data_IF_974989228676
#
_entry.id   IF_974989228676
#
_cell.length_a   1.000
_cell.length_b   1.000
_cell.length_c   1.000
_cell.angle_alpha   90.00
_cell.angle_beta   90.00
_cell.angle_gamma   90.00
#
_symmetry.space_group_name_H-M   'P 1'
#
loop_
_entity.id
_entity.type
_entity.pdbx_description
1 polymer ?
#
# COMPACT_ATOMS: atom_id res chain seq x y z
N UNK A 1 -17.43 -33.34 1.19
CA UNK A 1 -16.45 -32.87 0.46
C UNK A 1 -15.45 -32.27 1.79
N UNK A 2 -14.37 -32.27 1.99
CA UNK A 2 -13.43 -31.90 2.92
C UNK A 2 -13.34 -30.63 2.32
N UNK A 3 -13.69 -29.66 3.20
CA UNK A 3 -13.29 -28.04 2.37
C UNK A 3 -11.79 -28.13 2.35
N UNK A 4 -11.17 -28.38 1.10
CA UNK A 4 -10.04 -28.44 0.92
C UNK A 4 -9.16 -26.60 1.52
N UNK A 5 -8.69 -26.35 2.39
CA UNK A 5 -8.08 -24.95 2.61
C UNK A 5 -7.34 -24.84 1.40
N UNK A 6 -7.31 -23.32 0.77
CA UNK A 6 -6.49 -23.40 -0.29
C UNK A 6 -5.08 -22.13 0.51
N UNK A 7 -5.24 -22.44 1.69
CA UNK A 7 -3.66 -21.23 2.32
C UNK A 7 -3.59 -21.93 3.62
N UNK A 8 -2.58 -21.94 3.75
CA UNK A 8 -2.09 -22.94 5.24
C UNK A 8 -0.93 -21.82 6.28
N UNK A 9 0.02 -21.37 5.13
CA UNK A 9 1.28 -20.73 5.96
C UNK A 9 0.55 -19.00 5.99
N UNK A 10 -0.31 -18.63 5.76
CA UNK A 10 -0.63 -17.46 6.16
C UNK A 10 -2.51 -17.35 6.50
N UNK A 11 -2.92 -18.79 7.04
CA UNK A 11 -3.89 -19.33 7.57
C UNK A 11 -3.35 -19.30 9.19
N UNK A 12 -4.17 -18.03 10.15
CA UNK A 12 -3.99 -17.69 11.63
C UNK A 12 -4.36 -18.90 12.21
N UNK A 13 -5.22 -20.34 11.78
CA UNK A 13 -5.83 -21.34 12.68
C UNK A 13 -4.60 -22.31 12.71
N UNK A 14 -3.55 -22.58 11.04
CA UNK A 14 -2.76 -23.08 11.37
C UNK A 14 -1.33 -22.88 12.12
N UNK A 15 -1.25 -21.65 11.78
CA UNK A 15 -0.09 -20.79 12.84
C UNK A 15 -0.32 -21.13 14.33
N UNK A 16 0.41 -21.70 15.06
CA UNK A 16 0.46 -22.14 16.61
C UNK A 16 0.34 -21.23 17.44
N UNK A 17 1.41 -19.58 17.25
CA UNK A 17 1.51 -18.46 17.28
C UNK A 17 0.12 -17.49 17.63
N UNK A 18 -0.88 -17.86 16.45
CA UNK A 18 -2.04 -17.06 16.32
C UNK A 18 -3.53 -17.81 16.15
N UNK A 19 -3.18 -18.87 16.39
CA UNK A 19 -4.14 -19.52 16.60
C UNK A 19 -5.30 -19.46 18.21
N UNK A 20 -6.47 -19.01 17.84
CA UNK A 20 -7.71 -18.86 19.22
C UNK A 20 -7.20 -17.83 20.00
N UNK A 21 -6.56 -16.69 18.96
CA UNK A 21 -6.24 -15.30 19.50
C UNK A 21 -6.42 -14.25 18.15
N UNK A 22 -6.27 -12.88 18.64
CA UNK A 22 -6.70 -11.60 17.65
C UNK A 22 -5.27 -11.32 17.99
N UNK A 23 -4.46 -11.42 17.68
CA UNK A 23 -2.80 -10.94 17.71
C UNK A 23 -2.58 -10.77 16.18
N UNK A 24 -2.11 -9.87 15.45
CA UNK A 24 -1.52 -9.12 14.04
C UNK A 24 -0.32 -9.58 14.46
N UNK A 25 0.24 -9.98 13.39
CA UNK A 25 1.88 -10.31 12.86
C UNK A 25 2.37 -8.58 13.65
N UNK A 26 3.45 -8.27 13.87
CA UNK A 26 4.06 -6.73 13.81
C UNK A 26 5.18 -6.79 12.71
N UNK A 27 5.09 -6.24 11.74
CA UNK A 27 6.26 -6.08 10.97
C UNK A 27 6.77 -5.27 10.78
N UNK A 28 8.48 -5.23 11.18
CA UNK A 28 9.43 -4.08 11.01
C UNK A 28 10.06 -3.69 9.61
N UNK A 29 9.84 -2.22 9.31
CA UNK A 29 10.01 -2.07 8.33
C UNK A 29 11.66 -0.72 8.62
N UNK A 30 12.30 -0.45 8.56
CA UNK A 30 13.23 0.43 8.83
C UNK A 30 13.14 0.97 10.40
N UNK A 31 12.59 0.52 11.16
CA UNK A 31 12.44 0.81 12.26
C UNK A 31 10.75 1.43 12.84
N UNK A 32 9.91 1.36 11.18
CA UNK A 32 8.24 1.69 11.78
C UNK A 32 7.74 0.29 11.98
N UNK A 33 7.05 -0.33 12.87
CA UNK A 33 6.23 -1.10 13.09
C UNK A 33 4.66 -1.48 12.50
N UNK A 34 4.57 -2.21 11.64
CA UNK A 34 3.42 -2.26 10.95
C UNK A 34 2.64 -3.37 11.66
N UNK A 35 1.27 -3.02 11.91
CA UNK A 35 0.53 -4.47 12.77
C UNK A 35 0.29 -4.32 14.09
N UNK A 36 1.63 -3.33 14.85
CA UNK A 36 1.08 -2.45 16.19
C UNK A 36 -0.07 -2.35 16.56
N UNK A 37 -0.41 -1.51 17.63
CA UNK A 37 -1.29 -0.61 18.09
C UNK A 37 -1.11 0.75 17.87
N UNK A 38 -0.33 1.21 17.33
CA UNK A 38 -0.19 2.39 16.48
C UNK A 38 -0.79 2.44 15.39
N UNK A 39 -1.74 2.96 14.43
CA UNK A 39 -1.86 3.22 12.99
C UNK A 39 -0.71 3.80 12.57
N UNK A 40 -0.18 3.05 11.35
CA UNK A 40 0.87 3.47 10.31
C UNK A 40 0.31 4.32 9.11
N UNK A 41 0.83 5.68 8.67
CA UNK A 41 0.48 6.00 7.55
C UNK A 41 1.32 6.27 6.89
N UNK A 42 1.68 5.63 5.87
CA UNK A 42 2.14 5.77 4.31
C UNK A 42 1.53 6.92 3.51
N UNK A 43 2.62 8.12 3.36
CA UNK A 43 1.82 8.72 2.17
C UNK A 43 2.96 9.29 1.02
N UNK A 44 2.86 10.02 0.27
CA UNK A 44 3.83 10.36 -0.61
C UNK A 44 2.88 10.73 -1.55
N UNK A 45 3.51 11.17 -3.13
CA UNK A 45 2.71 11.58 -4.86
C UNK A 45 2.92 9.69 -5.12
N UNK A 46 1.75 9.51 -6.14
CA UNK A 46 1.05 9.02 -6.73
C UNK A 46 2.09 8.28 -7.57
N UNK A 47 2.83 8.85 -8.65
CA UNK A 47 4.57 8.75 -9.20
C UNK A 47 5.51 9.97 -8.60
N UNK A 48 6.80 9.36 -9.05
CA UNK A 48 8.01 10.22 -9.08
C UNK A 48 7.86 10.65 -10.34
N UNK A 49 7.38 12.11 -10.65
CA UNK A 49 7.33 12.99 -11.61
C UNK A 49 8.57 13.72 -11.75
N UNK A 50 9.43 14.24 -11.01
CA UNK A 50 10.65 14.77 -10.78
C UNK A 50 11.08 15.03 -9.26
N UNK A 51 12.22 15.24 -9.31
CA UNK A 51 13.02 15.56 -8.28
C UNK A 51 12.50 16.50 -7.16
N UNK A 52 12.07 17.89 -7.79
CA UNK A 52 12.39 18.99 -7.33
C UNK A 52 10.92 18.50 -6.25
N UNK A 53 9.66 18.43 -7.00
CA UNK A 53 8.03 17.64 -6.21
C UNK A 53 8.18 16.80 -5.88
N UNK A 54 8.94 15.67 -6.03
CA UNK A 54 9.32 14.34 -4.73
C UNK A 54 9.93 14.85 -3.68
N UNK A 55 11.04 15.92 -3.81
CA UNK A 55 11.21 16.35 -2.22
C UNK A 55 10.70 17.07 -1.83
N UNK A 56 9.77 18.55 -2.26
CA UNK A 56 8.85 18.75 -1.85
C UNK A 56 7.70 18.30 -0.96
N UNK A 57 7.34 17.17 -1.34
CA UNK A 57 6.30 16.01 -0.86
C UNK A 57 7.04 15.84 0.10
N UNK A 58 7.91 15.04 0.05
CA UNK A 58 8.84 14.34 1.10
C UNK A 58 8.80 15.13 2.71
N UNK A 59 9.09 15.85 2.19
CA UNK A 59 9.12 17.27 3.22
C UNK A 59 8.17 17.11 4.02
N UNK A 60 7.18 17.76 3.33
CA UNK A 60 6.25 18.20 3.79
C UNK A 60 5.21 17.09 4.54
N UNK A 61 5.10 15.91 4.18
CA UNK A 61 4.51 14.49 4.66
C UNK A 61 5.51 14.42 6.16
N UNK A 62 6.84 14.11 5.74
CA UNK A 62 7.54 14.37 6.97
C UNK A 62 6.90 14.84 8.12
N UNK A 63 6.76 16.37 7.74
CA UNK A 63 6.05 17.53 9.04
C UNK A 63 4.86 17.68 9.16
N UNK A 64 3.95 16.51 8.05
CA UNK A 64 2.25 16.39 8.56
C UNK A 64 2.17 15.15 9.43
N UNK A 65 3.56 14.39 9.83
CA UNK A 65 3.79 13.12 10.82
C UNK A 65 3.83 11.85 10.21
N UNK A 66 3.75 12.15 8.78
CA UNK A 66 3.78 10.35 8.35
C UNK A 66 4.66 9.68 8.12
N UNK A 67 4.77 8.13 8.39
CA UNK A 67 6.03 7.27 8.97
C UNK A 67 6.99 6.90 8.00
N UNK A 68 5.93 6.85 6.59
CA UNK A 68 7.22 6.37 5.57
C UNK A 68 6.13 7.17 4.45
N UNK A 69 7.44 7.21 3.18
CA UNK A 69 7.10 7.48 2.55
C UNK A 69 6.77 6.87 1.08
N UNK A 70 6.11 7.12 0.42
CA UNK A 70 5.08 6.03 -1.05
C UNK A 70 5.37 7.00 -1.80
N UNK A 71 6.12 6.23 -3.21
CA UNK A 71 6.13 7.37 -4.64
C UNK A 71 6.37 6.07 -5.26
N UNK A 72 5.74 6.29 -6.52
CA UNK A 72 5.82 5.13 -7.71
C UNK A 72 6.96 5.70 -8.85
N UNK A 73 8.34 5.21 -8.89
CA UNK A 73 9.26 5.24 -9.39
C UNK A 73 8.59 4.44 -11.06
N UNK A 74 8.13 3.09 -11.13
CA UNK A 74 7.45 2.23 -12.26
C UNK A 74 6.04 2.57 -11.97
N UNK A 75 5.31 3.00 -12.92
CA UNK A 75 3.88 3.01 -13.50
C UNK A 75 2.95 2.28 -14.26
N UNK A 76 2.61 1.18 -13.65
CA UNK A 76 1.38 0.04 -14.55
C UNK A 76 0.15 1.67 -15.16
N UNK A 77 0.21 1.64 -16.31
CA UNK A 77 -0.67 2.49 -16.87
C UNK A 77 -2.12 1.77 -17.90
N UNK A 78 -3.34 2.01 -18.22
CA UNK A 78 -4.00 1.23 -18.98
C UNK A 78 -3.64 1.72 -20.37
N UNK A 79 -3.56 3.03 -20.75
CA UNK A 79 -2.53 3.32 -22.14
C UNK A 79 -0.89 3.93 -21.78
N UNK A 80 -0.43 3.06 -23.13
CA UNK A 80 0.59 2.48 -23.42
C UNK A 80 1.34 4.72 -23.18
N UNK A 81 0.69 5.13 -23.82
CA UNK A 81 0.99 6.62 -24.02
C UNK A 81 0.81 7.48 -22.65
N UNK A 82 0.16 7.06 -21.73
CA UNK A 82 0.69 7.85 -20.68
C UNK A 82 1.91 7.85 -19.94
N UNK A 83 2.33 8.41 -18.83
CA UNK A 83 3.41 8.63 -17.92
C UNK A 83 3.61 7.66 -17.17
N UNK A 84 4.71 6.77 -17.51
CA UNK A 84 5.44 5.25 -17.30
C UNK A 84 5.92 5.52 -15.72
N UNK A 85 6.74 6.50 -15.07
CA UNK A 85 7.31 6.87 -14.42
C UNK A 85 8.78 6.56 -14.83
N UNK A 86 9.56 7.59 -14.08
CA UNK A 86 11.24 7.50 -14.11
C UNK A 86 11.89 6.69 -13.86
N UNK A 87 11.55 5.35 -13.67
CA UNK A 87 12.04 4.10 -13.58
C UNK A 87 13.29 4.33 -12.43
N UNK A 88 14.42 4.11 -13.11
CA UNK A 88 15.46 3.95 -12.21
C UNK A 88 16.16 5.28 -11.46
N UNK A 89 15.83 6.08 -12.40
CA UNK A 89 16.41 7.26 -12.02
C UNK A 89 14.86 8.23 -11.03
N UNK A 90 13.46 7.32 -10.81
CA UNK A 90 12.74 7.60 -10.12
C UNK A 90 13.36 7.04 -8.34
N UNK A 91 14.01 5.64 -8.76
CA UNK A 91 14.40 4.97 -7.55
C UNK A 91 15.61 6.04 -6.95
N UNK A 92 15.97 6.89 -7.49
CA UNK A 92 17.29 7.44 -7.25
C UNK A 92 16.93 8.89 -6.45
N UNK A 93 15.71 9.42 -6.95
CA UNK A 93 14.95 10.23 -6.32
C UNK A 93 14.48 10.04 -4.90
N UNK A 94 13.74 8.43 -4.81
CA UNK A 94 13.36 8.28 -3.64
C UNK A 94 13.99 8.34 -2.39
N UNK A 95 15.62 7.76 -2.59
CA UNK A 95 16.85 7.08 -2.05
C UNK A 95 17.49 8.66 -1.79
N UNK A 96 17.00 10.02 -1.99
CA UNK A 96 17.07 11.45 -2.27
C UNK A 96 16.74 11.99 -1.05
N UNK A 97 15.47 11.81 -1.00
CA UNK A 97 14.29 11.86 -0.62
C UNK A 97 14.14 10.92 0.82
N UNK A 98 14.65 10.01 0.88
CA UNK A 98 15.09 9.00 2.10
C UNK A 98 15.77 10.06 3.14
N UNK A 99 17.35 9.90 2.51
CA UNK A 99 18.52 10.76 2.94
C UNK A 99 18.30 12.32 3.25
N UNK A 100 17.36 12.70 2.74
CA UNK A 100 17.11 13.65 3.54
C UNK A 100 15.70 13.89 5.04
N UNK A 101 14.90 13.07 4.68
CA UNK A 101 13.64 12.79 5.83
C UNK A 101 13.93 11.80 6.55
N UNK A 102 14.73 11.21 6.10
CA UNK A 102 14.46 9.92 7.10
C UNK A 102 13.42 8.80 7.42
N UNK A 103 12.47 9.10 5.99
CA UNK A 103 11.26 8.40 5.77
C UNK A 103 11.85 6.97 4.67
N UNK A 104 11.40 5.95 6.00
CA UNK A 104 11.52 4.25 4.72
C UNK A 104 10.49 4.87 3.71
N UNK A 105 11.10 4.09 2.34
CA UNK A 105 9.94 4.11 1.06
C UNK A 105 9.59 2.61 0.84
N UNK A 106 8.37 3.22 0.28
CA UNK A 106 7.77 2.38 -0.41
C UNK A 106 7.00 2.57 -1.50
N UNK A 107 7.77 1.77 -2.49
CA UNK A 107 7.55 2.04 -4.25
C UNK A 107 7.18 0.40 -4.61
N UNK A 108 6.72 0.44 -5.53
CA UNK A 108 6.14 -0.50 -6.82
C UNK A 108 7.18 -0.98 -7.35
N UNK A 109 7.34 -2.43 -7.40
CA UNK A 109 7.62 -3.39 -8.59
C UNK A 109 6.94 -3.99 -9.02
N UNK A 110 6.62 -4.15 -10.62
CA UNK A 110 5.92 -4.86 -12.04
C UNK A 110 6.73 -6.03 -12.29
N UNK A 111 7.36 -6.11 -12.32
CA UNK A 111 8.16 -6.97 -12.96
C UNK A 111 9.27 -7.69 -12.47
N UNK A 112 9.36 -8.98 -12.24
CA UNK A 112 9.89 -9.76 -11.56
C UNK A 112 11.73 -10.15 -11.96
N UNK A 113 11.37 -9.31 -13.56
CA UNK A 113 13.64 -9.04 -13.37
C UNK A 113 13.72 -8.15 -13.11
N UNK A 114 12.99 -7.17 -12.29
CA UNK A 114 13.12 -6.07 -11.44
C UNK A 114 13.21 -5.70 -10.13
N UNK A 115 13.04 -7.25 -9.52
CA UNK A 115 12.91 -7.34 -7.94
C UNK A 115 14.22 -6.63 -7.43
N UNK A 116 15.32 -7.65 -7.88
CA UNK A 116 16.86 -6.71 -7.57
C UNK A 116 17.26 -5.46 -7.33
N UNK A 117 16.48 -4.99 -8.41
CA UNK A 117 16.85 -3.40 -8.60
C UNK A 117 15.64 -2.64 -7.65
N UNK A 118 14.95 -2.89 -7.83
CA UNK A 118 14.11 -2.04 -6.84
C UNK A 118 14.11 -2.56 -5.53
N UNK A 119 14.10 -3.34 -5.09
CA UNK A 119 14.67 -4.00 -3.41
C UNK A 119 16.00 -3.28 -3.35
N UNK A 120 16.59 -2.99 -3.76
CA UNK A 120 18.15 -1.90 -3.85
C UNK A 120 17.91 -0.62 -2.99
N UNK A 121 16.47 -0.30 -3.27
CA UNK A 121 16.21 1.38 -3.39
C UNK A 121 15.04 1.13 -1.77
N UNK A 122 13.96 0.31 -2.19
CA UNK A 122 12.67 -0.13 -1.40
C UNK A 122 12.96 -0.15 0.13
N UNK A 123 12.55 0.22 0.97
CA UNK A 123 12.36 -0.38 2.56
C UNK A 123 11.31 -1.61 2.70
N UNK A 124 10.17 -1.12 1.64
CA UNK A 124 8.74 -1.84 1.59
C UNK A 124 8.38 -2.24 0.18
N UNK A 125 8.38 -3.02 -0.45
CA UNK A 125 7.95 -3.39 -1.47
C UNK A 125 6.53 -3.52 -1.83
N UNK A 126 5.78 -2.54 -2.90
CA UNK A 126 4.56 -2.83 -3.18
C UNK A 126 4.26 -3.78 -4.48
N UNK A 127 3.33 -4.68 -4.12
CA UNK A 127 2.62 -5.26 -5.65
C UNK A 127 1.21 -4.58 -5.67
N UNK A 128 1.59 -4.19 -6.47
CA UNK A 128 0.11 -3.35 -6.97
C UNK A 128 -0.93 -4.36 -7.25
N UNK A 129 -2.15 -3.80 -7.50
CA UNK A 129 -3.53 -4.65 -7.72
C UNK A 129 -3.24 -5.40 -9.12
N UNK A 130 -2.84 -4.60 -9.82
CA UNK A 130 -2.86 -5.34 -11.36
C UNK A 130 -1.74 -6.55 -11.16
N UNK A 131 -1.07 -6.45 -10.27
CA UNK A 131 -0.06 -7.89 -10.18
C UNK A 131 -0.34 -8.57 -8.89
N UNK A 132 -1.62 -8.50 -8.39
CA UNK A 132 -2.02 -9.40 -7.10
C UNK A 132 -1.82 -10.98 -7.80
N UNK A 133 -2.24 -11.16 -9.28
CA UNK A 133 -1.92 -12.37 -9.56
C UNK A 133 -0.95 -12.55 -10.45
N UNK A 134 0.33 -12.05 -10.47
CA UNK A 134 1.25 -12.00 -11.16
C UNK A 134 2.56 -13.03 -10.43
N UNK A 135 1.97 -14.38 -10.34
CA UNK A 135 2.21 -16.11 -9.81
C UNK A 135 4.07 -15.41 -9.65
N UNK A 136 4.70 -15.26 -10.61
CA UNK A 136 5.75 -15.27 -11.36
C UNK A 136 6.51 -13.80 -10.05
N UNK A 137 5.70 -12.88 -10.38
CA UNK A 137 6.45 -11.69 -9.13
C UNK A 137 6.19 -12.14 -7.90
N UNK A 138 5.52 -12.56 -7.77
CA UNK A 138 4.95 -13.24 -5.90
C UNK A 138 5.89 -14.11 -5.18
N UNK A 139 6.42 -15.00 -6.57
CA UNK A 139 7.53 -16.03 -6.26
C UNK A 139 9.00 -15.26 -5.90
N UNK A 140 9.30 -14.52 -6.95
CA UNK A 140 10.45 -13.60 -6.70
C UNK A 140 10.13 -12.74 -5.70
N UNK A 141 9.53 -11.53 -5.46
CA UNK A 141 9.34 -10.82 -4.02
C UNK A 141 9.82 -11.91 -2.88
N UNK A 142 9.00 -12.64 -2.78
CA UNK A 142 8.90 -14.29 -1.95
C UNK A 142 10.23 -14.12 -1.59
N UNK A 143 10.99 -14.87 -2.39
CA UNK A 143 12.77 -14.71 -2.59
C UNK A 143 13.44 -13.65 -1.76
N UNK A 144 13.34 -12.88 -2.28
CA UNK A 144 14.04 -11.51 -2.50
C UNK A 144 14.04 -11.16 -0.40
N UNK A 145 13.58 -11.41 -0.15
CA UNK A 145 13.04 -11.77 1.65
C UNK A 145 13.26 -10.01 1.93
N UNK A 146 11.82 -9.18 1.82
CA UNK A 146 12.16 -8.00 2.01
C UNK A 146 10.46 -7.94 2.46
N UNK A 147 9.89 -6.92 3.46
CA UNK A 147 8.51 -6.85 3.49
C UNK A 147 8.05 -6.43 2.35
N UNK A 148 6.47 -7.23 1.84
CA UNK A 148 5.75 -6.74 1.03
C UNK A 148 4.39 -6.07 1.45
N UNK A 149 4.24 -5.22 0.82
CA UNK A 149 2.54 -4.53 0.56
C UNK A 149 2.31 -4.98 -0.61
N UNK A 150 0.74 -6.41 -0.31
CA UNK A 150 0.01 -6.91 -1.35
C UNK A 150 -0.98 -6.08 -1.54
N UNK A 151 -1.04 -5.44 -2.69
CA UNK A 151 -2.53 -4.79 -2.64
C UNK A 151 -3.73 -5.62 -3.48
N UNK A 152 -4.98 -5.64 -2.77
CA UNK A 152 -5.98 -6.66 -3.34
C UNK A 152 -6.16 -6.05 -5.09
N UNK A 153 -6.26 -7.14 -5.66
CA UNK A 153 -7.06 -7.13 -7.09
C UNK A 153 -8.52 -6.41 -7.02
N UNK A 154 -9.02 -5.96 -8.43
CA UNK A 154 -9.98 -5.38 -8.42
C UNK A 154 -10.55 -5.72 -8.18
N UNK A 155 -11.15 -7.16 -8.62
CA UNK A 155 -12.45 -8.35 -8.49
C UNK A 155 -11.96 -9.05 -7.26
N UNK A 156 -10.86 -9.29 -6.53
CA UNK A 156 -10.49 -10.17 -5.79
C UNK A 156 -11.50 -10.77 -4.36
N UNK A 157 -11.53 -11.70 -4.59
CA UNK A 157 -12.23 -12.62 -3.15
C UNK A 157 -10.80 -12.21 -2.03
N UNK A 158 -11.73 -12.45 -0.73
CA UNK A 158 -10.70 -12.62 0.25
C UNK A 158 -9.83 -13.85 0.55
N UNK A 159 -10.08 -14.63 -0.47
CA UNK A 159 -9.76 -16.25 -0.25
C UNK A 159 -8.51 -16.19 -1.73
N UNK A 160 -9.06 -15.02 -2.70
CA UNK A 160 -8.14 -15.29 -3.42
C UNK A 160 -6.37 -14.32 -3.34
N UNK A 161 -6.58 -13.62 -2.81
CA UNK A 161 -5.95 -12.39 -2.18
C UNK A 161 -5.19 -13.15 -0.80
N UNK A 162 -5.69 -13.80 -0.20
CA UNK A 162 -4.97 -14.91 0.69
C UNK A 162 -4.07 -15.97 0.07
N UNK A 163 -4.76 -16.71 -0.75
CA UNK A 163 -4.04 -17.22 -1.65
C UNK A 163 -2.72 -16.97 -2.65
N UNK A 164 -2.99 -15.91 -3.05
CA UNK A 164 -1.54 -14.54 -3.76
C UNK A 164 -0.71 -14.70 -2.08
N UNK A 165 -1.23 -14.00 -1.12
CA UNK A 165 -0.05 -13.96 0.20
C UNK A 165 0.69 -15.46 0.55
N UNK A 166 -0.36 -16.32 0.19
CA UNK A 166 0.74 -17.49 0.35
C UNK A 166 1.74 -18.12 -0.84
N UNK A 167 1.49 -17.72 -1.71
CA UNK A 167 2.72 -17.81 -2.77
C UNK A 167 3.73 -16.91 -2.42
N UNK A 168 3.79 -15.77 -1.87
CA UNK A 168 4.82 -15.39 -1.26
C UNK A 168 5.22 -15.86 -0.08
N UNK A 169 4.16 -16.55 0.75
CA UNK A 169 4.87 -17.25 2.49
C UNK A 169 5.50 -18.20 1.78
N UNK A 170 5.34 -18.78 0.78
CA UNK A 170 5.71 -20.23 0.13
C UNK A 170 7.80 -20.43 -0.40
N UNK A 171 7.85 -19.19 -0.55
CA UNK A 171 9.40 -19.19 -0.36
C UNK A 171 10.19 -18.16 0.48
N UNK A 172 9.23 -18.98 1.94
CA UNK A 172 9.83 -18.35 2.97
C UNK A 172 9.71 -17.15 3.68
N UNK A 173 9.05 -16.21 2.80
CA UNK A 173 8.53 -14.66 3.40
C UNK A 173 7.18 -14.44 3.89
N UNK A 174 7.06 -14.31 5.19
CA UNK A 174 5.79 -13.67 5.73
C UNK A 174 6.13 -12.86 6.43
N UNK A 175 6.89 -11.72 6.06
CA UNK A 175 6.46 -10.22 6.12
C UNK A 175 5.37 -9.29 4.91
N UNK A 176 4.65 -9.98 5.38
CA UNK A 176 3.62 -9.64 4.55
C UNK A 176 2.18 -8.69 4.75
N UNK A 177 2.11 -7.46 4.69
CA UNK A 177 1.37 -6.43 4.51
C UNK A 177 0.18 -6.87 3.87
N UNK A 178 -1.01 -6.94 4.08
CA UNK A 178 -2.25 -6.25 2.86
C UNK A 178 -3.00 -4.69 2.88
N UNK A 179 -2.93 -4.92 1.85
CA UNK A 179 -3.84 -3.81 1.82
C UNK A 179 -5.00 -3.49 0.68
N UNK A 180 -6.05 -3.15 1.45
CA UNK A 180 -7.30 -2.84 0.82
C UNK A 180 -7.27 -1.38 -0.21
N UNK A 181 -7.64 -1.33 -1.33
CA UNK A 181 -7.69 -0.12 -2.10
C UNK A 181 -9.10 -0.06 -2.84
N UNK A 182 -10.07 -0.49 -2.39
CA UNK A 182 -11.41 -0.26 -3.17
C UNK A 182 -11.41 -2.14 -4.42
N UNK A 183 -12.71 -2.44 -4.71
CA UNK A 183 -13.11 -3.62 -5.32
C UNK A 183 -14.24 -2.81 -6.49
N UNK A 184 -14.12 -3.29 -8.13
CA UNK A 184 -14.73 -2.91 -9.05
C UNK A 184 -16.19 -3.24 -8.64
N UNK A 185 -16.99 -2.64 -8.67
CA UNK A 185 -18.54 -2.71 -8.50
C UNK A 185 -19.31 -2.56 -9.34
N UNK A 186 -20.79 -2.57 -9.62
CA UNK A 186 -21.59 -1.97 -10.58
C UNK A 186 -21.81 -0.32 -10.08
N UNK A 187 -21.74 0.56 -9.48
CA UNK A 187 -21.48 1.64 -9.31
C UNK A 187 -19.81 2.06 -9.44
N UNK A 188 -18.83 1.79 -9.19
CA UNK A 188 -17.51 2.38 -9.67
C UNK A 188 -17.73 3.10 -10.51
N UNK A 189 -16.49 4.52 -10.80
CA UNK A 189 -16.75 5.50 -11.61
C UNK A 189 -18.22 6.47 -11.92
N UNK A 190 -19.08 6.01 -11.12
CA UNK A 190 -20.24 7.26 -10.88
C UNK A 190 -19.80 8.14 -9.54
N UNK A 191 -19.64 7.70 -8.31
CA UNK A 191 -19.48 8.68 -7.39
C UNK A 191 -18.02 8.48 -6.94
N UNK A 192 -16.96 7.08 -7.04
CA UNK A 192 -15.78 6.91 -6.41
C UNK A 192 -15.33 6.12 -7.55
N UNK A 193 -13.41 5.73 -7.49
CA UNK A 193 -13.28 5.20 -8.25
C UNK A 193 -13.32 3.49 -8.61
N UNK A 194 -13.71 3.28 -7.47
CA UNK A 194 -13.48 1.91 -6.75
C UNK A 194 -14.13 1.92 -5.41
N UNK A 195 -15.16 1.03 -4.76
CA UNK A 195 -16.29 0.57 -3.84
C UNK A 195 -14.97 0.26 -2.98
N UNK A 196 -14.51 1.01 -1.70
CA UNK A 196 -14.11 0.40 -0.51
C UNK A 196 -14.32 -0.41 0.04
N UNK A 197 -14.01 -1.38 0.23
CA UNK A 197 -15.04 -2.68 0.78
C UNK A 197 -14.05 -2.90 2.28
N UNK A 198 -14.93 -1.71 3.30
CA UNK A 198 -14.24 -2.14 4.45
C UNK A 198 -14.91 -3.17 5.76
N UNK A 199 -15.97 -3.79 4.63
CA UNK A 199 -16.24 -5.03 5.25
C UNK A 199 -15.13 -6.25 5.54
N UNK A 200 -14.49 -6.11 4.64
CA UNK A 200 -12.99 -7.49 4.04
C UNK A 200 -12.27 -7.28 5.38
N UNK A 201 -11.95 -6.35 6.10
CA UNK A 201 -11.36 -5.41 7.38
C UNK A 201 -11.35 -6.82 8.72
N UNK A 202 -12.58 -7.15 8.91
CA UNK A 202 -13.16 -8.06 9.75
C UNK A 202 -12.74 -9.56 9.56
N UNK A 203 -13.31 -9.85 8.40
CA UNK A 203 -13.23 -11.38 8.05
C UNK A 203 -11.71 -11.81 7.54
N UNK A 204 -10.52 -10.26 7.01
CA UNK A 204 -9.38 -10.66 6.77
C UNK A 204 -8.52 -11.14 8.41
N UNK A 205 -8.93 -10.32 8.82
CA UNK A 205 -8.05 -10.08 10.35
C UNK A 205 -8.87 -11.91 11.44
N UNK A 206 -9.93 -12.50 11.20
CA UNK A 206 -10.02 -13.69 11.71
C UNK A 206 -9.80 -14.60 10.66
N UNK A 207 -9.31 -14.46 9.50
CA UNK A 207 -8.58 -15.67 8.58
C UNK A 207 -7.14 -15.96 8.76
N UNK A 208 -6.71 -14.38 8.85
CA UNK A 208 -5.08 -14.41 8.95
C UNK A 208 -4.10 -13.36 9.78
N UNK A 209 -3.30 -13.80 10.27
CA UNK A 209 -2.51 -13.55 11.66
C UNK A 209 -1.50 -11.74 10.58
N UNK A 210 -1.71 -11.87 9.47
CA UNK A 210 -1.14 -10.78 8.63
C UNK A 210 -1.75 -9.67 8.99
N UNK A 211 -1.49 -7.98 8.93
CA UNK A 211 -1.50 -6.91 9.23
C UNK A 211 -2.33 -6.39 7.94
N UNK A 212 -3.56 -5.31 7.94
CA UNK A 212 -3.84 -5.20 7.03
C UNK A 212 -4.04 -3.52 6.92
N UNK A 213 -3.56 -2.69 5.99
CA UNK A 213 -3.87 -1.42 5.48
C UNK A 213 -4.67 -1.21 5.11
N UNK A 214 -5.05 0.45 4.54
CA UNK A 214 -6.37 0.83 3.66
C UNK A 214 -5.56 1.71 2.95
N UNK A 215 -6.07 1.74 1.55
CA UNK A 215 -5.48 2.96 0.62
C UNK A 215 -6.89 3.60 0.43
N UNK A 216 -7.36 4.98 0.52
CA UNK A 216 -8.39 5.13 0.72
C UNK A 216 -8.70 6.07 -0.69
N UNK A 217 -6.91 6.66 -1.23
CA UNK A 217 -6.54 7.77 -2.37
C UNK A 217 -7.16 6.97 -3.43
N UNK A 218 -6.68 5.49 -3.89
CA UNK A 218 -6.90 4.94 -4.99
C UNK A 218 -8.63 4.20 -4.99
N UNK A 219 -9.42 3.90 -3.73
CA UNK A 219 -10.57 3.57 -3.90
C UNK A 219 -11.46 4.60 -3.97
N UNK A 220 -11.36 5.86 -3.44
CA UNK A 220 -12.31 7.18 -3.87
C UNK A 220 -11.92 7.81 -4.99
N UNK A 221 -10.76 7.77 -5.40
CA UNK A 221 -10.57 8.84 -6.93
C UNK A 221 -10.74 9.82 -6.48
N UNK A 222 -10.98 10.84 -5.64
CA UNK A 222 -11.37 11.81 -5.05
C UNK A 222 -10.97 12.57 -3.73
N UNK A 223 -10.12 13.38 -3.70
CA UNK A 223 -9.50 14.51 -2.73
C UNK A 223 -10.09 14.70 -1.07
N UNK A 224 -11.70 14.76 -1.66
CA UNK A 224 -13.10 15.08 -0.53
C UNK A 224 -13.19 14.14 0.15
N UNK A 225 -13.09 12.87 -0.31
CA UNK A 225 -13.41 11.57 0.42
C UNK A 225 -12.66 11.16 1.01
N UNK A 226 -10.98 11.21 0.93
CA UNK A 226 -10.05 10.64 1.61
C UNK A 226 -9.75 10.63 2.99
N UNK A 227 -10.09 12.00 3.46
CA UNK A 227 -10.28 12.28 4.76
C UNK A 227 -11.49 11.26 5.94
N UNK A 228 -12.41 10.60 5.26
CA UNK A 228 -13.41 10.18 5.83
C UNK A 228 -13.62 8.50 5.84
N UNK A 229 -12.69 8.30 4.49
CA UNK A 229 -12.61 7.10 4.47
C UNK A 229 -11.52 6.64 5.42
N UNK A 230 -10.70 7.43 5.20
CA UNK A 230 -9.41 7.48 6.33
C UNK A 230 -9.76 6.59 7.77
N UNK A 231 -10.63 7.60 8.49
CA UNK A 231 -11.40 7.52 9.49
C UNK A 231 -12.34 5.93 9.68
N UNK A 232 -12.73 5.62 8.46
CA UNK A 232 -13.79 4.66 8.81
C UNK A 232 -12.99 3.65 8.75
N UNK A 233 -11.90 3.65 8.07
CA UNK A 233 -11.15 2.07 8.12
C UNK A 233 -10.29 2.11 9.31
N UNK A 234 -9.88 3.05 9.68
CA UNK A 234 -9.38 2.74 11.17
C UNK A 234 -10.36 2.44 12.05
N UNK A 235 -11.56 2.62 12.28
CA UNK A 235 -12.58 2.51 12.81
C UNK A 235 -13.27 1.33 12.68
N UNK A 236 -13.27 0.55 11.56
CA UNK A 236 -13.27 -0.91 11.25
C UNK A 236 -11.67 -1.87 11.72
N UNK A 237 -11.07 -1.37 11.88
CA UNK A 237 -10.22 -1.99 12.81
C UNK A 237 -8.80 -2.19 11.52
N UNK A 238 -8.84 -1.08 10.63
CA UNK A 238 -7.11 -1.20 9.86
C UNK A 238 -6.06 -0.91 10.93
N UNK A 239 -4.92 -0.92 10.11
CA UNK A 239 -3.77 -0.89 11.30
C UNK A 239 -2.79 0.04 10.44
N UNK A 240 -3.24 1.30 9.42
CA UNK A 240 -2.11 1.53 8.82
C UNK A 240 -3.39 2.34 7.37
N UNK A 241 -2.44 3.08 6.66
CA UNK A 241 -3.23 3.78 5.83
C UNK A 241 -2.22 4.52 4.32
N UNK A 242 -2.85 4.12 3.72
CA UNK A 242 -1.69 4.26 2.58
C UNK A 242 -2.38 5.57 1.48
N UNK A 243 -1.48 6.82 1.68
CA UNK A 243 -2.62 7.92 1.54
C UNK A 243 -1.53 8.94 0.24
N UNK A 244 -2.15 9.48 -1.11
CA UNK A 244 -2.01 9.98 -1.65
C UNK A 244 -2.13 11.96 -1.39
N UNK A 245 -0.40 12.40 -1.51
CA UNK A 245 -0.30 13.62 -1.43
C UNK A 245 0.41 14.86 -2.65
N UNK A 246 -0.16 15.44 -2.66
CA UNK A 246 0.42 16.47 -3.69
C UNK A 246 0.66 17.91 -2.69
N UNK A 247 1.81 18.24 -3.72
CA UNK A 247 2.65 20.03 -3.22
C UNK A 247 1.36 20.57 -2.59
N UNK A 248 1.47 21.15 -1.18
CA UNK A 248 0.35 22.60 -1.10
C UNK A 248 -0.14 23.87 -2.02
N UNK A 249 0.74 23.59 -2.80
CA UNK A 249 0.44 24.99 -4.03
C UNK A 249 0.52 24.19 -5.64
N UNK A 250 0.63 22.48 -5.66
CA UNK A 250 0.58 22.34 -6.51
C UNK A 250 -1.06 22.70 -7.63
N UNK A 251 -0.57 22.79 -9.06
CA UNK A 251 -1.85 22.58 -10.06
C UNK A 251 -2.07 21.20 -9.96
N UNK A 252 -3.46 20.84 -9.95
CA UNK A 252 -3.68 19.49 -10.06
C UNK A 252 -3.44 19.08 -11.54
N UNK A 253 -3.44 20.19 -12.50
CA UNK A 253 -3.44 20.02 -14.08
C UNK A 253 -2.00 19.62 -14.43
N UNK A 254 -1.43 20.17 -13.78
CA UNK A 254 0.24 19.43 -13.84
C UNK A 254 0.32 18.22 -14.17
N UNK A 255 -0.61 17.61 -12.84
CA UNK A 255 0.46 16.32 -12.49
C UNK A 255 -0.47 15.36 -13.33
N UNK A 256 1.09 14.09 -13.71
CA UNK A 256 0.74 13.60 -14.32
C UNK A 256 0.18 12.29 -14.25
N UNK A 257 -0.75 12.08 -13.44
CA UNK A 257 -0.77 10.38 -12.43
C UNK A 257 -1.93 10.87 -11.45
N UNK A 258 -2.82 10.03 -11.70
CA UNK A 258 -3.84 10.64 -10.45
C UNK A 258 -4.23 11.82 -9.65
N UNK A 259 -4.53 12.81 -10.63
CA UNK A 259 -3.99 14.33 -10.54
C UNK A 259 -5.93 14.57 -9.15
N UNK A 260 -6.71 13.63 -9.36
CA UNK A 260 -8.34 13.93 -8.46
C UNK A 260 -7.60 13.63 -6.71
N UNK A 261 -7.30 12.97 -6.54
CA UNK A 261 -7.58 11.85 -5.70
C UNK A 261 -6.25 12.37 -4.42
N UNK A 262 -4.94 12.97 -4.89
CA UNK A 262 -4.27 12.99 -4.13
C UNK A 262 -4.48 14.25 -3.03
N UNK A 263 -4.24 14.26 -1.75
CA UNK A 263 -4.53 15.15 -0.58
C UNK A 263 -3.37 16.40 -0.42
N UNK A 264 -3.76 17.48 0.02
CA UNK A 264 -2.75 18.43 0.65
C UNK A 264 -2.28 17.85 1.84
N UNK A 265 -0.83 18.28 2.06
CA UNK A 265 -0.66 17.94 3.33
C UNK A 265 -0.65 18.50 4.70
N UNK A 266 -1.52 19.79 4.06
CA UNK A 266 -2.20 19.93 5.56
C UNK A 266 -3.66 19.28 6.18
N UNK A 267 -4.14 18.99 4.78
CA UNK A 267 -5.55 17.37 5.29
C UNK A 267 -4.98 16.43 5.78
N UNK A 268 -3.31 15.84 5.45
CA UNK A 268 -2.65 14.93 5.63
C UNK A 268 -2.66 14.93 7.87
N UNK A 269 -2.67 16.36 8.06
CA UNK A 269 -1.93 16.40 9.03
C UNK A 269 -3.17 15.86 10.16
N UNK A 270 -4.30 16.31 9.36
CA UNK A 270 -5.76 16.59 10.55
C UNK A 270 -6.17 14.89 10.20
N UNK A 271 -5.98 14.40 9.03
CA UNK A 271 -5.77 12.67 9.20
C UNK A 271 -5.28 12.26 10.05
N UNK A 272 -4.06 12.50 9.88
CA UNK A 272 -2.85 12.16 11.24
C UNK A 272 -3.53 11.76 12.65
N UNK A 273 -3.60 13.53 13.33
CA UNK A 273 -4.22 13.57 14.20
C UNK A 273 -5.59 12.82 14.19
N UNK A 274 -6.75 12.91 13.43
CA UNK A 274 -7.90 11.89 13.87
C UNK A 274 -7.94 10.78 14.10
N UNK A 275 -6.75 9.83 13.59
CA UNK A 275 -6.35 8.20 13.68
C UNK A 275 -5.22 7.62 14.19
N UNK A 276 -4.90 8.81 15.45
CA UNK A 276 -3.89 8.55 16.19
C UNK A 276 -4.76 9.16 17.88
N UNK A 277 -5.93 9.51 18.20
CA UNK A 277 -6.36 9.20 19.27
C UNK A 277 -6.18 8.15 19.82
#
# INVERSE_FOLDING_TARGET
MVDKKLYHLVNREDQSEYRGNSRTKVIQVSGVEIGGTRSVVIAGPCAVESREQTLEIARAVKQAGADMLRGGAYKPRTSPYEFQGLREKGLEILAEAKEKTGLPIVTEVMDPRLVGLVGQYADLLQIGSRNMQNFPLLVEVGRYNKPILLKRGLCATLEEWLCSAEYIAKEGNTEIILCERGVRTATSGEYDRYTLDLNVIRPTKVSTFLPIIVDPSHSTGTAAMVPDASRAAISCGAQGLLIEVIGEHTDRKTIKCDETQGIRPSILKKIITSVRV
#
